data_IF_840572547079
#
_entry.id   IF_840572547079
#
_cell.length_a   1.000
_cell.length_b   1.000
_cell.length_c   1.000
_cell.angle_alpha   90.00
_cell.angle_beta   90.00
_cell.angle_gamma   90.00
#
_symmetry.space_group_name_H-M   'P 1'
#
loop_
_entity.id
_entity.type
_entity.pdbx_description
1 polymer ?
#
# COMPACT_ATOMS: atom_id res chain seq x y z
N UNK A 1 -28.91 57.83 -22.49
CA UNK A 1 -28.96 56.45 -23.83
C UNK A 1 -27.73 55.91 -23.26
N UNK A 2 -27.78 55.19 -22.69
CA UNK A 2 -27.71 53.95 -21.83
C UNK A 2 -26.09 53.40 -22.14
N UNK A 3 -25.50 53.45 -21.07
CA UNK A 3 -24.21 52.34 -21.18
C UNK A 3 -24.71 50.92 -20.87
N UNK A 4 -24.37 50.21 -21.94
CA UNK A 4 -24.50 48.68 -21.72
C UNK A 4 -22.96 48.06 -21.32
N UNK A 5 -23.45 48.16 -19.41
CA UNK A 5 -22.24 47.07 -18.92
C UNK A 5 -22.37 45.59 -19.32
N UNK A 6 -21.67 45.02 -19.58
CA UNK A 6 -22.08 43.15 -20.02
C UNK A 6 -21.25 43.32 -18.69
N UNK A 7 -22.19 42.63 -17.51
CA UNK A 7 -21.27 41.90 -16.91
C UNK A 7 -20.67 40.66 -16.84
N UNK A 8 -19.66 40.22 -16.79
CA UNK A 8 -19.39 38.64 -16.69
C UNK A 8 -20.12 37.60 -15.36
N UNK A 9 -20.84 36.76 -16.51
CA UNK A 9 -20.89 35.43 -15.86
C UNK A 9 -20.52 35.08 -15.21
N UNK A 10 -20.23 35.19 -13.67
CA UNK A 10 -19.26 34.02 -13.01
C UNK A 10 -19.66 32.64 -13.01
N UNK A 11 -19.88 32.20 -13.97
CA UNK A 11 -20.58 29.95 -13.83
C UNK A 11 -19.41 30.38 -12.72
N UNK A 12 -20.50 29.23 -11.70
CA UNK A 12 -19.82 28.66 -10.38
C UNK A 12 -19.46 27.23 -11.25
N UNK A 13 -17.93 27.01 -11.77
CA UNK A 13 -17.97 25.65 -12.13
C UNK A 13 -17.93 24.74 -11.28
N UNK A 14 -18.80 24.00 -10.87
CA UNK A 14 -18.87 23.18 -9.89
C UNK A 14 -18.04 21.89 -10.02
N UNK A 15 -16.85 22.02 -9.60
CA UNK A 15 -15.74 21.37 -9.49
C UNK A 15 -16.98 19.74 -8.78
N UNK A 16 -16.77 18.74 -9.56
CA UNK A 16 -17.01 17.05 -9.07
C UNK A 16 -15.85 16.51 -8.34
N UNK A 17 -15.68 15.79 -7.03
CA UNK A 17 -14.69 15.21 -6.68
C UNK A 17 -15.09 14.18 -6.35
N UNK A 18 -13.93 13.17 -6.41
CA UNK A 18 -14.20 11.58 -6.09
C UNK A 18 -14.05 11.43 -4.43
N UNK A 19 -15.47 10.73 -3.81
CA UNK A 19 -15.46 10.94 -2.29
C UNK A 19 -13.88 10.00 -1.54
N UNK A 20 -13.16 9.30 -2.35
CA UNK A 20 -11.97 8.22 -1.66
C UNK A 20 -10.83 9.21 -1.92
N UNK A 21 -10.18 9.41 -3.17
CA UNK A 21 -8.81 10.09 -3.51
C UNK A 21 -9.08 11.80 -3.43
N UNK A 22 -10.42 11.94 -3.22
CA UNK A 22 -11.00 13.79 -3.58
C UNK A 22 -10.25 14.47 -4.83
N UNK A 23 -9.76 13.40 -5.68
CA UNK A 23 -9.26 13.94 -7.07
C UNK A 23 -10.41 15.20 -7.95
N UNK A 24 -10.26 16.68 -7.79
CA UNK A 24 -11.17 17.40 -8.68
C UNK A 24 -10.72 16.77 -10.44
N UNK A 25 -12.55 17.05 -11.09
CA UNK A 25 -12.54 17.29 -12.30
C UNK A 25 -13.87 18.51 -12.48
N UNK A 26 -14.08 19.32 -13.49
CA UNK A 26 -14.45 20.12 -14.49
C UNK A 26 -15.69 19.36 -14.86
N UNK A 27 -15.81 18.21 -14.99
CA UNK A 27 -16.65 17.55 -15.72
C UNK A 27 -17.23 15.97 -15.25
N UNK A 28 -18.54 16.36 -14.64
CA UNK A 28 -19.06 14.57 -13.90
C UNK A 28 -18.63 13.60 -15.00
N UNK A 29 -19.08 13.16 -16.31
CA UNK A 29 -18.30 12.45 -17.23
C UNK A 29 -17.01 12.09 -16.55
N UNK A 30 -16.12 12.65 -16.37
CA UNK A 30 -14.97 12.61 -16.00
C UNK A 30 -14.61 11.79 -14.76
N UNK A 31 -15.15 12.02 -13.91
CA UNK A 31 -15.22 11.65 -12.51
C UNK A 31 -15.36 10.45 -12.32
N UNK A 32 -16.86 10.01 -13.59
CA UNK A 32 -17.36 8.40 -13.53
C UNK A 32 -16.50 7.73 -13.81
N UNK A 33 -15.87 8.09 -15.31
CA UNK A 33 -14.83 7.22 -15.92
C UNK A 33 -13.71 7.17 -14.65
N UNK A 34 -13.10 8.17 -14.56
CA UNK A 34 -11.99 7.64 -12.99
C UNK A 34 -12.74 6.48 -12.23
N UNK A 35 -13.44 6.95 -11.45
CA UNK A 35 -14.22 5.95 -11.15
C UNK A 35 -14.52 4.54 -11.64
N UNK A 36 -15.04 4.26 -12.62
CA UNK A 36 -14.33 3.09 -13.45
C UNK A 36 -13.30 2.49 -13.60
N UNK A 37 -12.43 2.95 -13.36
CA UNK A 37 -10.61 3.07 -14.35
C UNK A 37 -9.94 2.68 -12.77
N UNK A 38 -10.25 3.81 -11.81
CA UNK A 38 -9.42 3.82 -10.47
C UNK A 38 -9.36 2.70 -9.60
N UNK A 39 -10.17 1.79 -9.37
CA UNK A 39 -10.58 0.90 -8.41
C UNK A 39 -9.74 1.10 -7.10
N UNK A 40 -10.28 1.71 -6.53
CA UNK A 40 -9.73 2.00 -5.31
C UNK A 40 -9.91 0.99 -4.47
N UNK A 41 -8.92 -0.19 -4.54
CA UNK A 41 -8.89 -1.15 -4.10
C UNK A 41 -9.00 -1.04 -2.13
N UNK A 42 -9.16 -2.28 -1.12
CA UNK A 42 -8.81 -1.83 0.15
C UNK A 42 -7.68 -2.08 0.29
N UNK A 43 -6.52 -2.39 -0.27
CA UNK A 43 -5.50 -2.32 0.00
C UNK A 43 -4.36 -1.10 -0.30
N UNK A 44 -5.19 -0.38 -1.33
CA UNK A 44 -4.50 1.14 -1.20
C UNK A 44 -4.41 2.00 0.00
N UNK A 45 -3.39 2.48 0.66
CA UNK A 45 -3.14 2.93 1.76
C UNK A 45 -4.12 4.32 1.54
N UNK A 46 -4.46 4.69 3.09
CA UNK A 46 -5.10 5.22 3.54
C UNK A 46 -4.54 6.14 4.38
N UNK A 47 -4.96 7.52 4.36
CA UNK A 47 -4.36 8.57 5.78
C UNK A 47 -5.22 8.40 6.93
N UNK A 48 -4.42 7.90 8.03
CA UNK A 48 -5.12 7.69 9.14
C UNK A 48 -6.04 8.86 9.98
N UNK A 49 -5.61 10.36 9.55
CA UNK A 49 -5.94 11.40 9.45
C UNK A 49 -7.16 12.00 9.09
N UNK A 50 -6.75 12.18 7.62
CA UNK A 50 -8.07 12.34 6.97
C UNK A 50 -8.60 11.34 5.79
N UNK A 51 -8.40 9.95 6.05
CA UNK A 51 -9.28 9.14 5.59
C UNK A 51 -9.19 9.34 3.54
N UNK A 52 -7.90 9.96 3.22
CA UNK A 52 -8.21 9.78 1.97
C UNK A 52 -6.88 8.23 0.93
N UNK A 53 -7.78 7.85 -0.20
CA UNK A 53 -7.08 6.90 -0.77
C UNK A 53 -5.98 7.67 -1.08
N UNK A 54 -4.74 6.85 -1.04
CA UNK A 54 -3.68 7.85 -1.63
C UNK A 54 -3.35 6.07 -2.73
N UNK A 55 -2.74 6.21 -4.20
CA UNK A 55 -2.79 5.34 -5.23
C UNK A 55 -1.26 4.87 -4.98
N UNK A 56 -0.94 5.31 -4.31
CA UNK A 56 0.63 4.05 -3.81
C UNK A 56 1.25 4.99 -1.88
N UNK A 57 2.00 4.31 -1.66
CA UNK A 57 2.72 4.66 -0.24
C UNK A 57 3.43 5.75 0.04
N UNK A 58 4.16 5.66 -1.44
CA UNK A 58 4.76 7.11 -1.62
C UNK A 58 4.10 7.75 -1.63
N UNK A 59 3.02 8.08 -2.10
CA UNK A 59 1.63 9.09 -2.21
C UNK A 59 1.40 9.49 -1.12
N UNK A 60 1.31 8.33 -0.14
CA UNK A 60 1.10 8.92 1.30
C UNK A 60 1.91 9.50 2.08
N UNK A 61 3.35 8.95 2.05
CA UNK A 61 4.25 9.54 2.35
C UNK A 61 4.64 11.20 2.30
N UNK A 62 4.26 11.15 0.95
CA UNK A 62 4.55 12.17 0.83
C UNK A 62 2.97 14.02 1.41
N UNK A 63 1.75 13.05 1.05
CA UNK A 63 0.74 13.72 1.99
C UNK A 63 1.12 13.95 3.71
N UNK A 64 1.97 13.12 4.38
CA UNK A 64 2.07 13.16 5.75
C UNK A 64 3.75 14.03 5.93
N UNK A 65 4.50 13.81 5.23
CA UNK A 65 6.21 14.07 5.43
C UNK A 65 6.81 15.06 4.17
N UNK A 66 6.12 15.26 2.93
CA UNK A 66 6.42 15.33 1.70
C UNK A 66 6.07 16.78 1.34
N UNK A 67 6.64 18.21 0.69
CA UNK A 67 7.00 19.21 0.21
C UNK A 67 5.71 19.23 -0.57
N UNK A 68 4.44 18.72 -0.50
CA UNK A 68 3.12 18.81 -0.57
C UNK A 68 2.08 17.98 0.92
N UNK A 69 2.53 18.24 1.66
CA UNK A 69 1.71 17.59 2.84
C UNK A 69 0.59 18.64 3.00
N UNK A 70 -0.64 17.40 3.68
CA UNK A 70 -1.63 18.47 3.88
C UNK A 70 -1.24 19.10 5.54
N UNK A 71 -1.21 20.25 5.89
CA UNK A 71 -0.95 21.13 6.89
C UNK A 71 -1.09 20.20 8.05
N UNK A 72 -2.58 19.96 8.24
CA UNK A 72 -3.52 19.06 9.46
C UNK A 72 -2.66 18.01 9.45
N UNK A 73 -2.29 17.03 8.26
CA UNK A 73 -2.62 15.57 8.48
C UNK A 73 -0.56 15.71 8.58
N UNK A 74 0.17 16.57 8.22
CA UNK A 74 1.75 16.73 8.40
C UNK A 74 1.78 16.78 10.11
N UNK A 75 1.18 17.94 10.39
CA UNK A 75 1.03 18.25 12.16
C UNK A 75 0.57 16.94 13.03
N UNK A 76 -0.52 15.99 12.62
CA UNK A 76 -0.83 15.36 13.61
C UNK A 76 -0.03 14.36 13.40
N UNK A 77 0.47 13.59 12.08
CA UNK A 77 1.66 12.96 11.92
C UNK A 77 2.94 13.09 12.03
N UNK A 78 3.69 14.28 12.53
CA UNK A 78 5.19 14.56 13.21
C UNK A 78 4.67 14.24 14.65
N UNK A 79 4.16 14.09 15.54
CA UNK A 79 3.40 13.64 17.02
C UNK A 79 3.22 12.66 17.30
N UNK A 80 2.56 12.03 15.88
CA UNK A 80 1.54 10.44 16.50
C UNK A 80 2.31 9.62 15.56
N UNK A 81 2.74 9.97 14.41
CA UNK A 81 3.17 9.12 13.43
C UNK A 81 4.17 8.13 12.88
N UNK A 82 4.57 7.38 12.59
CA UNK A 82 5.69 6.26 12.55
C UNK A 82 6.60 6.58 11.08
N UNK A 83 7.60 6.92 10.65
CA UNK A 83 7.58 7.19 9.77
C UNK A 83 8.33 5.80 8.73
N UNK A 84 8.23 4.40 9.41
CA UNK A 84 8.28 3.17 8.62
C UNK A 84 7.35 2.79 8.47
N UNK A 85 6.06 2.22 9.14
CA UNK A 85 5.20 1.82 8.73
C UNK A 85 3.65 2.96 8.62
N UNK A 86 4.25 4.02 8.34
CA UNK A 86 3.23 5.56 8.54
C UNK A 86 1.56 5.51 9.07
N UNK A 87 2.06 4.41 10.18
CA UNK A 87 0.58 4.52 10.82
C UNK A 87 0.66 5.65 11.81
N UNK A 88 -0.53 5.99 11.90
CA UNK A 88 -0.82 7.11 13.06
C UNK A 88 -1.32 6.58 14.36
N UNK A 89 -1.07 7.08 15.52
CA UNK A 89 -1.46 6.51 17.27
C UNK A 89 -2.61 7.15 17.47
N UNK A 90 -2.81 6.83 18.58
CA UNK A 90 -3.84 7.77 19.40
C UNK A 90 -3.46 8.30 20.45
N UNK A 91 -1.94 8.10 20.70
CA UNK A 91 -0.95 8.60 21.93
C UNK A 91 0.64 8.77 21.45
N UNK A 92 1.20 9.38 22.21
CA UNK A 92 2.60 9.63 22.13
C UNK A 92 3.08 7.70 22.36
N UNK A 93 2.53 7.65 24.10
CA UNK A 93 3.05 6.54 24.54
C UNK A 93 2.84 5.27 23.52
N UNK A 94 1.74 4.90 23.01
CA UNK A 94 1.58 4.32 21.99
C UNK A 94 2.08 4.01 20.78
N UNK A 95 2.45 4.76 20.46
CA UNK A 95 3.77 4.92 19.00
C UNK A 95 4.96 4.70 20.05
N UNK A 96 5.26 5.36 20.86
CA UNK A 96 6.82 5.12 21.37
C UNK A 96 6.94 3.82 22.07
N UNK A 97 5.89 2.80 21.86
CA UNK A 97 6.09 1.75 22.47
C UNK A 97 6.34 1.01 20.52
N UNK A 98 5.79 1.16 20.03
CA UNK A 98 5.22 0.65 18.85
C UNK A 98 6.90 0.95 18.09
N UNK A 99 7.76 2.49 18.30
CA UNK A 99 8.93 2.58 17.79
C UNK A 99 9.93 1.60 18.08
N UNK A 100 10.14 0.67 19.37
CA UNK A 100 11.11 -0.27 19.98
C UNK A 100 10.76 -1.82 18.85
N UNK A 101 9.58 -1.51 18.24
CA UNK A 101 9.11 -3.33 17.65
C UNK A 101 9.17 -3.10 16.18
N UNK A 102 8.91 -1.60 15.43
CA UNK A 102 8.67 -1.31 14.00
C UNK A 102 10.07 -1.01 13.58
N UNK A 103 10.58 -1.83 12.84
CA UNK A 103 11.69 -1.71 12.02
C UNK A 103 11.77 -2.53 10.87
N UNK A 104 12.56 -2.11 10.07
CA UNK A 104 12.41 -2.69 8.86
C UNK A 104 13.77 -3.68 8.26
N UNK A 105 14.46 -3.94 9.45
CA UNK A 105 15.50 -4.77 9.60
C UNK A 105 14.81 -6.46 10.08
N UNK A 106 14.80 -7.45 9.53
CA UNK A 106 14.30 -8.95 9.29
C UNK A 106 14.74 -8.89 11.10
N UNK A 107 13.64 -9.35 12.35
CA UNK A 107 13.55 -9.52 13.69
C UNK A 107 14.96 -10.43 13.48
N UNK A 108 15.99 -9.95 14.15
CA UNK A 108 17.44 -10.68 14.79
C UNK A 108 17.25 -12.30 14.68
N UNK A 109 17.76 -13.16 13.47
CA UNK A 109 17.28 -14.53 13.52
C UNK A 109 17.06 -14.54 15.43
N UNK A 110 15.81 -15.74 15.25
CA UNK A 110 15.40 -16.21 16.47
C UNK A 110 16.54 -17.65 16.99
N UNK A 111 17.77 -17.48 17.03
CA UNK A 111 18.72 -18.22 17.36
C UNK A 111 18.13 -17.96 19.21
N UNK A 112 17.17 -19.50 19.77
CA UNK A 112 17.36 -19.39 20.88
C UNK A 112 18.60 -19.26 21.89
N UNK A 113 18.20 -17.56 22.34
CA UNK A 113 19.51 -17.51 23.60
C UNK A 113 19.15 -19.05 24.35
N UNK A 114 19.37 -20.23 24.07
CA UNK A 114 20.15 -21.29 25.10
C UNK A 114 20.85 -20.82 25.50
N UNK A 115 20.98 -20.48 27.43
CA UNK A 115 21.82 -20.51 28.14
C UNK A 115 22.81 -19.41 28.26
N UNK A 116 22.37 -18.48 29.66
CA UNK A 116 23.02 -17.69 30.40
C UNK A 116 22.13 -17.46 31.51
N UNK A 117 21.89 -18.48 32.48
CA UNK A 117 21.19 -18.16 33.79
C UNK A 117 22.03 -17.82 35.02
N UNK A 118 21.43 -16.14 35.31
CA UNK A 118 22.05 -15.82 36.22
C UNK A 118 20.52 -14.99 37.47
N UNK A 119 19.87 -15.12 38.22
CA UNK A 119 18.69 -14.63 38.67
C UNK A 119 18.60 -13.76 39.29
N UNK A 120 17.63 -12.91 38.94
CA UNK A 120 16.92 -12.36 40.47
C UNK A 120 15.20 -12.38 39.72
N UNK A 121 14.66 -12.29 40.56
CA UNK A 121 13.37 -12.27 40.48
C UNK A 121 12.37 -10.91 40.98
N UNK A 122 11.34 -10.77 40.04
CA UNK A 122 10.42 -9.71 39.87
C UNK A 122 8.91 -9.98 39.22
N UNK A 123 8.00 -9.97 40.01
CA UNK A 123 6.66 -10.05 39.73
C UNK A 123 5.91 -9.02 38.58
N UNK A 124 4.92 -9.02 37.71
CA UNK A 124 3.98 -8.47 37.46
C UNK A 124 3.24 -8.55 36.19
N UNK A 125 2.22 -9.35 35.34
CA UNK A 125 1.13 -9.03 34.65
C UNK A 125 1.39 -8.94 33.22
N UNK A 126 0.49 -9.81 32.61
CA UNK A 126 -0.10 -9.04 31.19
C UNK A 126 0.28 -8.23 30.53
N UNK A 127 0.85 -8.90 29.12
CA UNK A 127 0.59 -8.53 27.86
C UNK A 127 0.56 -9.67 27.04
N UNK A 128 -0.28 -9.79 26.96
CA UNK A 128 -0.74 -11.02 25.60
C UNK A 128 0.37 -11.33 24.44
N UNK A 129 1.23 -12.24 24.56
CA UNK A 129 1.60 -12.48 23.60
C UNK A 129 0.85 -12.77 22.29
N UNK A 130 0.24 -11.75 21.56
CA UNK A 130 0.33 -11.69 20.22
C UNK A 130 2.24 -11.91 19.49
N UNK A 131 2.25 -12.93 19.73
CA UNK A 131 3.61 -13.83 19.04
C UNK A 131 3.33 -13.11 17.78
N UNK A 132 4.80 -12.56 17.31
CA UNK A 132 5.67 -12.28 15.80
C UNK A 132 4.64 -13.31 14.98
N UNK A 133 3.70 -12.57 14.79
CA UNK A 133 2.61 -13.04 13.29
C UNK A 133 3.79 -13.40 11.87
N UNK A 134 4.53 -14.39 11.72
CA UNK A 134 4.95 -14.61 10.93
C UNK A 134 4.21 -14.28 9.22
N UNK A 135 5.10 -14.28 7.76
CA UNK A 135 4.13 -13.73 6.65
C UNK A 135 5.24 -14.67 6.20
N UNK A 136 5.10 -15.64 5.05
CA UNK A 136 5.23 -15.89 4.19
C UNK A 136 5.56 -15.36 2.61
N UNK A 137 6.14 -14.46 1.97
CA UNK A 137 5.83 -14.25 0.45
C UNK A 137 6.74 -14.68 -0.38
N UNK A 138 5.72 -15.03 -1.54
CA UNK A 138 6.40 -15.45 -3.10
C UNK A 138 6.05 -14.74 -4.36
N UNK A 139 6.71 -14.41 -5.12
CA UNK A 139 6.95 -13.47 -6.33
C UNK A 139 6.82 -14.43 -6.87
N UNK A 140 6.26 -14.21 -7.94
CA UNK A 140 6.14 -14.60 -9.73
C UNK A 140 7.14 -14.01 -10.25
N UNK A 141 8.19 -13.86 -11.14
CA UNK A 141 9.19 -13.44 -11.92
C UNK A 141 8.54 -13.59 -13.59
N UNK A 142 8.97 -12.77 -14.49
CA UNK A 142 8.53 -12.65 -15.70
C UNK A 142 10.45 -11.75 -15.74
N UNK A 143 10.56 -11.74 -17.50
CA UNK A 143 11.54 -11.38 -17.67
C UNK A 143 11.17 -10.55 -18.33
N UNK A 144 12.10 -9.22 -18.57
CA UNK A 144 11.64 -7.82 -19.57
C UNK A 144 13.46 -7.17 -20.12
N UNK A 145 13.59 -5.96 -20.58
CA UNK A 145 14.73 -5.43 -20.94
C UNK A 145 14.72 -5.83 -22.39
N UNK A 146 15.66 -5.85 -22.89
CA UNK A 146 15.51 -6.15 -24.65
C UNK A 146 15.65 -7.48 -25.07
N UNK A 147 16.68 -8.28 -24.08
CA UNK A 147 16.80 -9.57 -23.60
C UNK A 147 16.02 -10.35 -22.61
N UNK A 148 15.80 -10.30 -21.86
CA UNK A 148 14.63 -11.16 -20.84
C UNK A 148 15.49 -11.03 -19.78
N UNK A 149 16.42 -10.43 -19.45
CA UNK A 149 17.71 -10.67 -18.58
C UNK A 149 16.92 -9.83 -17.16
N UNK A 150 16.23 -8.58 -16.94
CA UNK A 150 15.55 -8.24 -16.03
C UNK A 150 14.40 -8.66 -15.64
N UNK A 151 14.49 -9.18 -14.09
CA UNK A 151 13.49 -9.34 -13.05
C UNK A 151 12.06 -8.82 -13.20
N UNK A 152 11.59 -8.68 -13.57
CA UNK A 152 9.87 -7.79 -13.51
C UNK A 152 8.99 -8.85 -12.57
N UNK A 153 8.46 -8.31 -11.63
CA UNK A 153 7.43 -9.34 -10.53
C UNK A 153 6.17 -9.27 -11.40
N UNK A 154 5.52 -10.27 -11.85
CA UNK A 154 4.42 -10.56 -12.11
C UNK A 154 3.24 -10.82 -11.19
N UNK A 155 3.46 -11.44 -9.77
CA UNK A 155 2.78 -12.14 -8.97
C UNK A 155 3.15 -11.92 -8.14
N UNK A 156 2.66 -11.50 -6.77
CA UNK A 156 2.57 -11.62 -5.38
C UNK A 156 1.84 -12.84 -4.23
N UNK A 157 2.23 -13.20 -3.66
CA UNK A 157 1.35 -14.34 -2.40
C UNK A 157 1.81 -13.53 -1.47
N UNK A 158 1.66 -13.49 -0.05
CA UNK A 158 1.35 -13.61 0.91
C UNK A 158 1.01 -14.79 1.84
N UNK A 159 1.50 -15.67 2.62
CA UNK A 159 0.11 -16.64 3.74
C UNK A 159 0.73 -16.69 5.25
N UNK A 160 0.25 -16.61 5.66
CA UNK A 160 0.31 -16.64 7.37
C UNK A 160 0.68 -18.05 7.49
N UNK A 161 1.27 -18.18 8.66
CA UNK A 161 1.85 -19.52 9.39
C UNK A 161 0.81 -20.69 9.38
N UNK A 162 0.02 -20.53 9.41
CA UNK A 162 -1.38 -21.43 8.99
C UNK A 162 -1.27 -22.01 7.32
N UNK A 163 -1.04 -21.46 6.79
CA UNK A 163 -0.46 -21.42 5.43
C UNK A 163 -2.19 -20.96 4.33
N UNK A 164 -2.57 -20.08 5.20
CA UNK A 164 -3.49 -19.69 4.27
C UNK A 164 -3.39 -18.11 3.50
N UNK A 165 -4.20 -18.17 2.54
CA UNK A 165 -3.55 -16.69 1.48
C UNK A 165 -4.13 -15.78 2.49
N UNK A 166 -3.30 -14.88 2.66
CA UNK A 166 -3.49 -13.05 3.32
C UNK A 166 -3.63 -12.63 2.19
N UNK A 167 -3.00 -12.58 1.16
CA UNK A 167 -2.76 -12.05 -0.23
C UNK A 167 -2.11 -12.49 -1.14
N UNK A 168 -3.21 -12.49 -2.67
CA UNK A 168 -2.58 -13.16 -3.90
C UNK A 168 -2.92 -12.08 -4.96
N UNK A 169 -2.52 -11.62 -5.49
CA UNK A 169 -2.46 -10.76 -6.63
C UNK A 169 -1.74 -10.47 -7.70
N UNK A 170 -1.95 -10.45 -9.44
CA UNK A 170 -1.17 -10.24 -10.41
C UNK A 170 -0.41 -8.47 -10.44
N UNK A 171 0.59 -8.40 -10.33
CA UNK A 171 1.45 -6.85 -10.86
C UNK A 171 1.38 -6.19 -11.98
N UNK A 172 1.05 -5.61 -12.65
CA UNK A 172 1.25 -4.73 -13.73
C UNK A 172 2.37 -4.85 -13.72
N UNK A 173 4.14 -5.12 -15.02
CA UNK A 173 5.07 -4.57 -14.72
C UNK A 173 5.80 -3.61 -14.83
N UNK A 174 6.08 -2.39 -14.71
CA UNK A 174 6.61 -1.46 -15.57
C UNK A 174 7.26 -1.42 -16.45
N UNK A 175 7.48 -2.35 -16.84
CA UNK A 175 8.19 -2.70 -18.24
C UNK A 175 7.85 -3.96 -19.12
N UNK A 176 7.91 -3.91 -20.87
CA UNK A 176 7.36 -4.73 -20.96
C UNK A 176 7.69 -6.31 -21.02
N UNK A 177 6.58 -7.04 -20.58
CA UNK A 177 7.11 -8.27 -20.49
C UNK A 177 7.79 -8.69 -22.04
N UNK A 178 9.20 -9.16 -21.60
CA UNK A 178 10.12 -10.19 -23.03
C UNK A 178 10.54 -11.44 -22.77
N UNK A 179 10.34 -12.06 -21.71
CA UNK A 179 10.12 -13.50 -21.88
C UNK A 179 9.29 -13.69 -20.39
N UNK A 180 8.47 -15.12 -20.81
CA UNK A 180 7.69 -15.31 -19.37
C UNK A 180 8.02 -16.50 -18.79
N UNK A 181 9.62 -16.88 -18.47
CA UNK A 181 9.88 -17.33 -17.72
C UNK A 181 9.68 -18.77 -17.29
N UNK A 182 9.00 -19.76 -18.06
CA UNK A 182 7.95 -20.68 -18.04
C UNK A 182 8.49 -22.52 -17.06
N UNK A 183 9.74 -21.99 -17.34
CA UNK A 183 10.98 -22.96 -16.67
C UNK A 183 10.66 -23.11 -14.74
N UNK A 184 10.44 -22.40 -14.38
CA UNK A 184 10.49 -21.94 -12.80
C UNK A 184 9.65 -23.24 -12.12
N UNK A 185 8.53 -23.25 -12.96
CA UNK A 185 7.34 -23.78 -12.43
C UNK A 185 7.03 -25.09 -12.02
N UNK A 186 8.20 -25.66 -11.58
CA UNK A 186 7.72 -26.87 -11.30
C UNK A 186 7.52 -27.25 -9.51
N UNK A 187 7.01 -26.30 -8.81
CA UNK A 187 6.91 -26.47 -7.55
C UNK A 187 5.07 -26.52 -7.88
N UNK A 188 4.25 -25.66 -8.52
CA UNK A 188 3.09 -25.21 -9.04
C UNK A 188 2.31 -25.58 -9.86
N UNK A 189 2.29 -26.66 -10.38
CA UNK A 189 1.68 -27.21 -11.57
C UNK A 189 0.25 -27.89 -11.75
N UNK A 190 -0.09 -28.17 -10.59
CA UNK A 190 -1.92 -28.25 -10.23
C UNK A 190 -2.56 -26.79 -10.03
N UNK A 191 -2.03 -25.89 -10.47
CA UNK A 191 -3.61 -24.46 -10.02
C UNK A 191 -3.07 -23.80 -11.49
N UNK A 192 -2.54 -23.46 -12.56
CA UNK A 192 -2.74 -22.74 -13.69
C UNK A 192 -3.69 -23.35 -14.85
N UNK A 193 -4.38 -24.45 -14.86
CA UNK A 193 -5.38 -25.44 -15.40
C UNK A 193 -6.60 -24.70 -15.51
N UNK A 194 -7.29 -24.18 -14.39
CA UNK A 194 -8.34 -23.65 -14.13
C UNK A 194 -8.47 -22.34 -13.12
N UNK A 195 -8.14 -21.20 -14.02
CA UNK A 195 -9.40 -19.91 -14.34
C UNK A 195 -8.94 -18.87 -15.13
N UNK A 196 -9.85 -18.60 -16.23
CA UNK A 196 -9.80 -17.48 -16.99
C UNK A 196 -9.00 -16.62 -17.32
N UNK A 197 -8.37 -16.91 -18.12
CA UNK A 197 -7.94 -15.43 -19.18
C UNK A 197 -8.46 -14.23 -19.16
N UNK A 198 -8.07 -13.09 -18.35
CA UNK A 198 -8.61 -11.83 -18.58
C UNK A 198 -8.00 -11.30 -19.69
N UNK A 199 -8.51 -11.59 -21.06
CA UNK A 199 -8.26 -11.19 -22.15
C UNK A 199 -8.72 -9.78 -22.44
N UNK A 200 -7.87 -8.50 -22.69
CA UNK A 200 -8.04 -7.43 -23.12
C UNK A 200 -7.23 -6.89 -24.62
N UNK A 201 -7.60 -7.86 -25.69
CA UNK A 201 -7.48 -7.89 -27.19
C UNK A 201 -7.03 -5.98 -26.92
N UNK A 202 -5.96 -6.06 -27.79
CA UNK A 202 -5.64 -4.81 -28.49
C UNK A 202 -6.41 -4.86 -29.57
N UNK A 203 -6.72 -3.25 -30.42
CA UNK A 203 -5.48 -2.42 -30.96
C UNK A 203 -5.94 -1.03 -30.41
#
# INVERSE_FOLDING_TARGET
MDAEANLPIKTLNTRHTCSACYKQFNKKEHLVEHMKISYHSPHQPICGVCQKHCKSYESLREHLAGPLAKANCSKVFSHLGCNLCLKIFDSSDSLSKHRGICCLSAPGSLVPKMLLSGQSHADISSSIDEGAQAVAIDCEMVGGGSDGSVDLCARVCLVDEDENVVFNTYIQPQNPVTNYRYFCIVASLVSLENKTQLNFNKP
#
